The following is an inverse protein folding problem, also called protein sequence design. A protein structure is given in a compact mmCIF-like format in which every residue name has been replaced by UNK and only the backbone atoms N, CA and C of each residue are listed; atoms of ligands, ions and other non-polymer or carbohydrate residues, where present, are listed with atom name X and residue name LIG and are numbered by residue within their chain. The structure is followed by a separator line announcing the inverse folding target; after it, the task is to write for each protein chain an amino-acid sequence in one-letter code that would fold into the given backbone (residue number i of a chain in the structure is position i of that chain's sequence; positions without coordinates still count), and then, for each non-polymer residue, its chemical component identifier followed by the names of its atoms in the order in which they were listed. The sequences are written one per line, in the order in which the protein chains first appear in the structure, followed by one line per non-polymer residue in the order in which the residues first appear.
data_IF_887333374806
#
_entry.id   IF_887333374806
#
_cell.length_a   1.000
_cell.length_b   1.000
_cell.length_c   1.000
_cell.angle_alpha   90.00
_cell.angle_beta   90.00
_cell.angle_gamma   90.00
#
_symmetry.space_group_name_H-M   'P 1'
#
loop_
_entity.id
_entity.type
_entity.pdbx_description
1 polymer ?
#
# COMPACT_ATOMS: atom_id res chain seq x y z
N UNK A 1 1.85 14.21 1.73
CA UNK A 1 1.95 12.84 1.52
C UNK A 1 0.66 12.48 1.66
N UNK A 2 -0.67 12.39 1.25
CA UNK A 2 -1.51 11.46 1.50
C UNK A 2 -1.41 10.00 1.36
N UNK A 3 -2.42 9.52 1.98
CA UNK A 3 -2.62 8.13 1.97
C UNK A 3 -3.00 7.79 0.59
N UNK A 4 -3.08 8.50 -0.83
CA UNK A 4 -3.18 7.74 -2.02
C UNK A 4 -2.44 7.92 -2.54
N UNK A 5 -1.14 8.89 -2.01
CA UNK A 5 0.46 9.10 -2.73
C UNK A 5 0.93 8.00 -2.18
N UNK A 6 1.01 7.75 -1.00
CA UNK A 6 2.00 6.28 -0.42
C UNK A 6 1.55 5.46 -1.13
N UNK A 7 0.06 4.82 -1.16
CA UNK A 7 -0.40 3.84 -2.18
C UNK A 7 -0.14 3.64 -3.29
N UNK A 8 0.13 5.17 -4.42
CA UNK A 8 0.51 4.95 -5.79
C UNK A 8 1.78 4.77 -5.26
N UNK A 9 2.81 5.44 -4.85
CA UNK A 9 4.06 5.25 -4.62
C UNK A 9 4.39 3.82 -4.51
N UNK A 10 3.99 3.02 -3.33
CA UNK A 10 4.31 1.45 -3.92
C UNK A 10 3.70 0.74 -5.04
N UNK A 11 2.62 1.13 -5.18
CA UNK A 11 1.87 0.22 -6.56
C UNK A 11 2.60 0.47 -7.82
N UNK A 12 3.54 1.76 -7.90
CA UNK A 12 4.56 2.23 -9.36
C UNK A 12 6.13 1.33 -9.18
N UNK A 13 6.82 1.20 -7.59
CA UNK A 13 7.70 0.48 -7.74
C UNK A 13 7.37 -1.12 -6.99
N UNK A 14 6.10 -1.53 -7.39
CA UNK A 14 6.06 -2.90 -7.16
C UNK A 14 6.42 -4.12 -7.65
N UNK A 15 7.37 -5.07 -6.62
CA UNK A 15 8.61 -5.58 -6.86
C UNK A 15 8.11 -7.11 -7.87
N UNK A 16 8.74 -7.48 -8.45
CA UNK A 16 8.46 -8.25 -9.61
C UNK A 16 8.11 -9.93 -8.48
N UNK A 17 7.20 -10.76 -9.12
CA UNK A 17 6.63 -12.03 -8.70
C UNK A 17 7.29 -12.75 -7.80
N UNK A 18 8.40 -12.86 -7.99
CA UNK A 18 10.13 -13.58 -7.21
C UNK A 18 9.64 -12.97 -5.73
N UNK A 19 9.82 -11.85 -5.23
CA UNK A 19 9.83 -11.24 -3.74
C UNK A 19 8.03 -11.42 -3.38
N UNK A 20 8.33 -12.58 -2.68
CA UNK A 20 7.09 -13.32 -2.26
C UNK A 20 6.65 -12.32 -1.12
N UNK A 21 7.96 -12.35 -0.07
CA UNK A 21 7.82 -11.90 1.13
C UNK A 21 7.83 -10.67 1.60
N UNK A 22 8.60 -10.09 0.09
CA UNK A 22 8.20 -8.77 0.06
C UNK A 22 6.89 -7.50 -0.23
N UNK A 23 6.52 -8.93 -1.66
CA UNK A 23 5.12 -8.15 -1.94
C UNK A 23 3.59 -8.88 -0.51
N UNK A 24 3.84 -9.53 0.02
CA UNK A 24 3.43 -9.52 1.12
C UNK A 24 3.27 -8.51 2.18
N UNK A 25 4.37 -8.35 2.74
CA UNK A 25 4.39 -7.06 3.26
C UNK A 25 4.01 -5.33 3.11
N UNK A 26 4.04 -5.45 1.50
CA UNK A 26 3.36 -4.13 0.66
C UNK A 26 2.15 -4.68 1.02
N UNK A 27 1.81 -5.47 0.28
CA UNK A 27 -0.09 -5.69 0.63
C UNK A 27 -0.47 -5.35 1.80
N UNK A 28 -0.51 -5.82 2.58
CA UNK A 28 -0.54 -5.55 3.99
C UNK A 28 -0.46 -4.19 4.40
N UNK A 29 0.27 -3.62 3.96
CA UNK A 29 0.49 -1.98 4.03
C UNK A 29 -0.39 -1.05 3.50
N UNK A 30 -0.50 -1.50 1.98
CA UNK A 30 -1.24 -1.01 1.22
C UNK A 30 -3.17 -1.45 1.76
N UNK A 31 -3.51 -2.69 2.48
CA UNK A 31 -4.62 -2.35 2.96
C UNK A 31 -4.67 -1.41 4.17
N UNK A 32 -3.37 -1.55 5.40
CA UNK A 32 -3.77 -0.55 6.22
C UNK A 32 -4.06 0.97 5.98
N UNK A 33 -2.99 1.47 4.98
CA UNK A 33 -3.35 2.61 4.54
C UNK A 33 -4.75 3.20 3.85
N UNK A 34 -5.42 2.31 3.14
CA UNK A 34 -6.99 2.68 2.42
C UNK A 34 -7.79 1.99 3.77
N UNK A 35 -7.61 1.53 4.76
CA UNK A 35 -8.46 1.29 5.72
C UNK A 35 -8.26 2.76 6.69
N UNK A 36 -6.70 3.52 6.93
CA UNK A 36 -6.96 4.63 7.71
C UNK A 36 -7.36 5.79 6.67
N UNK A 37 -7.35 5.82 5.36
CA UNK A 37 -7.79 6.36 4.02
C UNK A 37 -9.38 6.65 5.02
N UNK A 38 -10.03 5.65 4.50
CA UNK A 38 -11.90 5.41 5.03
C UNK A 38 -11.83 6.29 5.80
N UNK A 39 -11.19 5.55 7.31
CA UNK A 39 -11.50 6.69 8.73
C UNK A 39 -11.54 8.05 8.53
N UNK A 40 -10.74 8.60 7.89
CA UNK A 40 -10.96 10.37 7.49
C UNK A 40 -12.02 11.03 7.31
N UNK A 41 -12.51 9.69 6.48
CA UNK A 41 -14.01 10.26 5.53
C UNK A 41 -15.20 10.17 6.88
N UNK A 42 -14.88 9.44 8.08
CA UNK A 42 -16.20 9.34 8.74
C UNK A 42 -15.91 10.27 10.19
#
# INVERSE_FOLDING_TARGET
MTYEEAIKAIKSNYPPERYTMLREALDLAITVLEAESKKKIV
#
